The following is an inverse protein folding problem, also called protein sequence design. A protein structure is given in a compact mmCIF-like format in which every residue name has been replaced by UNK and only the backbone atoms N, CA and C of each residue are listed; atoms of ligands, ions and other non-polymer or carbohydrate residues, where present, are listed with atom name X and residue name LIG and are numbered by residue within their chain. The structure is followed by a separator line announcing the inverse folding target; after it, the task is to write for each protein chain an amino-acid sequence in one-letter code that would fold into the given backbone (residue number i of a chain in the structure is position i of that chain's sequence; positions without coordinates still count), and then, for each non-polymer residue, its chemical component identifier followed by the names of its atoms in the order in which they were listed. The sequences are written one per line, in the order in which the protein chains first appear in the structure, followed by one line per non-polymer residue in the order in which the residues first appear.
data_IF_575366405700
#
_entry.id   IF_575366405700
#
_cell.length_a   1.000
_cell.length_b   1.000
_cell.length_c   1.000
_cell.angle_alpha   90.00
_cell.angle_beta   90.00
_cell.angle_gamma   90.00
#
_symmetry.space_group_name_H-M   'P 1'
#
loop_
_entity.id
_entity.type
_entity.pdbx_description
1 polymer ?
#
# COMPACT_ATOMS: atom_id res chain seq x y z
N UNK A 1 26.40 4.29 23.72
CA UNK A 1 25.16 4.95 22.33
C UNK A 1 25.01 6.08 22.83
N UNK A 2 25.66 6.91 23.75
CA UNK A 2 25.18 8.49 24.20
C UNK A 2 25.32 9.43 23.01
N UNK A 3 26.54 9.47 22.27
CA UNK A 3 27.49 10.06 21.55
C UNK A 3 27.22 10.77 20.60
N UNK A 4 26.27 10.05 19.87
CA UNK A 4 25.24 10.29 18.41
C UNK A 4 24.24 11.07 18.41
N UNK A 5 23.54 11.05 19.47
CA UNK A 5 22.18 12.05 20.47
C UNK A 5 22.76 13.86 20.83
N UNK A 6 24.34 13.67 20.82
CA UNK A 6 24.59 14.63 21.62
C UNK A 6 24.20 15.59 20.62
N UNK A 7 25.20 14.70 19.38
CA UNK A 7 26.15 15.90 18.40
C UNK A 7 24.69 15.98 17.22
N UNK A 8 23.56 14.91 17.23
CA UNK A 8 22.38 15.50 16.87
C UNK A 8 21.49 17.38 17.15
N UNK A 9 21.11 16.47 18.32
CA UNK A 9 21.15 17.75 19.46
C UNK A 9 21.30 18.99 19.21
N UNK A 10 23.11 19.41 19.11
CA UNK A 10 23.85 20.35 18.76
C UNK A 10 23.10 20.78 17.47
N UNK A 11 23.25 20.26 16.89
CA UNK A 11 23.15 20.77 15.19
C UNK A 11 21.46 21.47 14.80
N UNK A 12 20.44 20.80 15.94
CA UNK A 12 19.33 21.12 15.50
C UNK A 12 18.95 22.24 16.26
N UNK A 13 20.04 22.33 17.59
CA UNK A 13 19.64 23.89 18.58
C UNK A 13 20.20 25.12 17.73
N UNK A 14 21.52 24.53 16.87
CA UNK A 14 21.92 25.72 16.07
C UNK A 14 21.27 26.30 14.59
N UNK A 15 20.44 25.19 13.94
CA UNK A 15 19.35 25.13 13.45
C UNK A 15 18.49 26.57 13.60
N UNK A 16 17.85 25.96 14.81
CA UNK A 16 17.08 26.86 15.62
C UNK A 16 17.05 28.39 15.88
N UNK A 17 18.39 28.55 16.26
CA UNK A 17 18.72 29.60 16.44
C UNK A 17 19.13 30.71 15.67
N UNK A 18 19.45 30.08 14.39
CA UNK A 18 19.99 31.13 13.19
C UNK A 18 18.28 31.19 12.53
N UNK A 19 17.55 30.51 12.63
CA UNK A 19 15.99 30.31 12.26
C UNK A 19 15.64 31.91 13.22
N UNK A 20 15.69 31.76 14.24
CA UNK A 20 15.46 32.89 15.54
C UNK A 20 15.82 34.04 15.03
N UNK A 21 17.12 34.51 14.74
CA UNK A 21 17.83 35.59 14.45
C UNK A 21 17.29 35.72 12.98
N UNK A 22 17.16 35.17 12.19
CA UNK A 22 16.35 35.21 10.65
C UNK A 22 15.04 35.97 11.17
N UNK A 23 14.18 35.04 11.94
CA UNK A 23 12.92 35.80 12.16
C UNK A 23 13.04 37.37 12.87
N UNK A 24 13.41 37.54 13.81
CA UNK A 24 13.73 38.71 14.38
C UNK A 24 14.41 39.77 13.60
N UNK A 25 15.18 39.61 12.72
CA UNK A 25 15.74 40.44 11.56
C UNK A 25 14.41 40.84 10.91
N UNK A 26 13.89 39.96 10.08
CA UNK A 26 12.72 40.55 9.11
C UNK A 26 11.54 40.97 9.56
N UNK A 27 10.99 40.39 11.51
CA UNK A 27 10.24 41.33 12.16
C UNK A 27 10.69 42.64 12.08
N UNK A 28 11.49 42.79 12.52
CA UNK A 28 12.04 44.35 12.68
C UNK A 28 12.22 45.46 11.54
N UNK A 29 12.36 44.64 10.46
CA UNK A 29 12.28 44.85 9.31
C UNK A 29 10.90 45.51 8.47
N UNK A 30 9.91 44.89 8.73
CA UNK A 30 8.63 44.77 8.27
C UNK A 30 7.92 45.75 9.37
N UNK A 31 8.23 45.64 10.59
CA UNK A 31 7.69 46.87 11.35
C UNK A 31 8.14 48.22 11.23
N UNK A 32 9.59 48.53 11.39
CA UNK A 32 10.31 49.64 10.79
C UNK A 32 10.09 50.61 9.26
N UNK A 33 9.84 49.64 8.94
CA UNK A 33 9.56 50.29 7.41
C UNK A 33 7.34 50.14 6.64
N UNK A 34 6.91 49.27 7.08
CA UNK A 34 5.60 49.47 7.20
C UNK A 34 4.80 48.87 7.92
N UNK A 35 5.60 49.47 9.51
CA UNK A 35 4.34 49.63 10.48
C UNK A 35 3.71 47.86 10.55
N UNK A 36 4.30 46.78 10.22
CA UNK A 36 3.04 45.63 9.76
C UNK A 36 3.59 44.85 11.59
N UNK A 37 2.42 44.70 12.39
CA UNK A 37 3.46 44.22 13.24
C UNK A 37 3.16 42.70 12.85
N UNK A 38 4.38 41.89 12.75
CA UNK A 38 4.68 40.46 12.65
C UNK A 38 3.97 39.84 13.58
N UNK A 39 3.99 39.97 14.79
CA UNK A 39 3.11 39.01 16.00
C UNK A 39 1.66 39.19 15.96
N UNK A 40 1.07 40.15 15.48
CA UNK A 40 -0.22 40.06 15.19
C UNK A 40 -0.89 39.46 14.10
N UNK A 41 0.22 39.10 13.06
CA UNK A 41 -0.22 38.21 11.84
C UNK A 41 0.15 36.36 12.26
N UNK A 42 1.57 36.62 12.68
CA UNK A 42 2.19 35.00 13.45
C UNK A 42 1.43 34.34 13.94
N UNK A 43 0.78 34.95 15.38
CA UNK A 43 0.00 34.45 16.46
C UNK A 43 -1.02 33.67 16.12
N UNK A 44 -2.04 34.00 15.31
CA UNK A 44 -3.21 33.10 14.67
C UNK A 44 -2.59 32.04 13.92
N UNK A 45 -1.54 32.06 12.89
CA UNK A 45 -0.64 30.76 12.54
C UNK A 45 -0.33 29.90 13.06
N UNK A 46 0.64 30.17 14.33
CA UNK A 46 1.12 29.35 15.67
C UNK A 46 0.01 28.56 16.32
N UNK A 47 -0.92 29.58 16.72
CA UNK A 47 -1.71 28.92 17.33
C UNK A 47 -2.56 28.07 16.83
N UNK A 48 -3.09 28.04 15.56
CA UNK A 48 -3.24 27.46 14.69
C UNK A 48 -3.07 25.83 14.46
N UNK A 49 -1.72 26.24 13.77
CA UNK A 49 -0.63 24.57 13.63
C UNK A 49 -0.56 23.87 15.22
N UNK A 50 -0.61 24.47 16.55
CA UNK A 50 -0.59 24.09 17.01
C UNK A 50 -1.94 22.97 17.57
N UNK A 51 -2.96 23.66 17.15
CA UNK A 51 -4.56 23.42 17.44
C UNK A 51 -4.26 21.95 16.42
N UNK A 52 -3.62 21.82 15.74
CA UNK A 52 -4.09 21.42 14.01
C UNK A 52 -3.23 20.14 14.65
N UNK A 53 -1.63 19.95 15.34
CA UNK A 53 -0.82 18.77 15.52
C UNK A 53 -1.58 18.49 16.95
N UNK A 54 -1.94 18.93 17.97
CA UNK A 54 -3.23 18.61 18.95
C UNK A 54 -3.97 18.05 18.71
N UNK A 55 -4.97 18.02 17.94
CA UNK A 55 -6.06 17.26 17.24
C UNK A 55 -5.81 16.52 16.41
N UNK A 56 -4.99 16.28 15.45
CA UNK A 56 -4.19 15.20 14.34
C UNK A 56 -3.82 14.10 16.00
N UNK A 57 -3.16 14.57 16.97
CA UNK A 57 -2.69 13.54 17.97
C UNK A 57 -3.84 12.71 18.16
N UNK A 58 -5.04 13.61 18.84
CA UNK A 58 -6.20 13.55 19.74
C UNK A 58 -6.80 12.07 18.58
N UNK A 59 -7.13 12.60 17.16
CA UNK A 59 -7.62 11.71 16.31
C UNK A 59 -6.97 10.16 16.34
N UNK A 60 -5.26 10.62 15.91
CA UNK A 60 -4.46 9.20 16.23
C UNK A 60 -4.96 8.31 16.95
N UNK A 61 -5.14 8.87 18.36
CA UNK A 61 -5.75 8.21 19.48
C UNK A 61 -6.96 7.42 19.70
N UNK A 62 -7.87 8.04 18.99
CA UNK A 62 -9.33 7.73 19.06
C UNK A 62 -9.29 6.74 17.80
N UNK A 63 -8.59 6.69 16.84
CA UNK A 63 -8.88 5.76 15.76
C UNK A 63 -7.53 4.71 16.00
N UNK A 64 -6.60 4.99 16.82
CA UNK A 64 -6.03 3.50 17.45
C UNK A 64 -7.33 2.67 18.37
N UNK A 65 -7.47 3.98 19.67
CA UNK A 65 -8.66 3.32 20.24
C UNK A 65 -9.64 2.63 19.79
N UNK A 66 -10.49 3.11 18.79
CA UNK A 66 -11.24 2.38 17.96
C UNK A 66 -11.04 1.22 17.27
N UNK A 67 -9.82 1.28 16.84
CA UNK A 67 -9.01 0.11 16.26
C UNK A 67 -8.69 -1.20 16.89
N UNK A 68 -8.31 -0.75 18.05
CA UNK A 68 -8.19 -1.55 19.66
C UNK A 68 -9.14 -2.25 20.32
N UNK A 69 -10.83 -1.65 20.32
CA UNK A 69 -11.98 -1.94 20.47
C UNK A 69 -12.77 -2.74 19.50
N UNK A 70 -12.27 -2.37 17.92
CA UNK A 70 -13.34 -3.18 16.80
C UNK A 70 -12.43 -4.16 16.55
N UNK A 71 -11.31 -4.80 16.95
CA UNK A 71 -10.63 -5.90 16.46
C UNK A 71 -10.71 -6.94 17.78
N UNK A 72 -11.81 -7.21 17.80
CA UNK A 72 -12.56 -8.30 18.43
C UNK A 72 -14.00 -9.00 18.46
N UNK A 73 -13.82 -8.44 16.79
CA UNK A 73 -15.48 -9.18 16.67
C UNK A 73 -15.91 -9.32 14.64
N UNK A 74 -14.69 -9.35 14.37
CA UNK A 74 -14.91 -9.95 12.99
C UNK A 74 -13.75 -10.67 12.52
N UNK A 75 -14.28 -12.28 12.32
CA UNK A 75 -13.43 -13.45 11.88
C UNK A 75 -12.88 -14.18 12.67
N UNK A 76 -13.41 -15.08 13.71
CA UNK A 76 -12.67 -16.24 13.43
C UNK A 76 -14.17 -17.25 14.68
N UNK A 77 -14.35 -17.73 13.50
CA UNK A 77 -15.72 -19.05 13.56
C UNK A 77 -14.45 -20.13 13.72
N UNK A 78 -14.07 -20.13 15.14
CA UNK A 78 -13.29 -22.11 14.74
C UNK A 78 -14.00 -22.96 15.60
N UNK A 79 -14.46 -23.95 15.39
CA UNK A 79 -15.26 -24.80 16.09
C UNK A 79 -14.69 -25.70 17.08
N UNK A 80 -15.29 -25.81 18.67
CA UNK A 80 -14.92 -26.60 19.67
C UNK A 80 -16.54 -26.49 20.48
N UNK A 81 -17.09 -27.50 20.58
CA UNK A 81 -17.83 -28.17 21.40
C UNK A 81 -18.58 -27.66 22.47
N UNK A 82 -19.77 -27.56 22.89
CA UNK A 82 -20.45 -28.84 23.54
C UNK A 82 -21.80 -28.29 23.97
N UNK A 83 -22.78 -29.13 23.96
CA UNK A 83 -24.07 -29.03 24.56
C UNK A 83 -25.47 -28.55 24.36
N UNK A 84 -26.32 -29.26 23.80
CA UNK A 84 -27.93 -29.55 24.55
C UNK A 84 -29.00 -28.58 23.64
N UNK A 85 -29.81 -29.39 23.24
CA UNK A 85 -31.31 -29.13 22.26
C UNK A 85 -32.68 -28.29 23.13
N UNK A 86 -33.32 -28.68 23.34
CA UNK A 86 -34.59 -27.55 22.60
C UNK A 86 -35.67 -27.13 23.53
N UNK A 87 -36.38 -25.73 23.51
CA UNK A 87 -37.93 -25.66 23.56
C UNK A 87 -37.79 -23.99 22.81
N UNK A 88 -38.85 -23.77 21.71
CA UNK A 88 -40.08 -24.22 21.37
C UNK A 88 -41.48 -23.65 21.74
N UNK A 89 -41.95 -22.64 20.83
CA UNK A 89 -43.02 -22.22 21.34
C UNK A 89 -43.42 -20.61 21.71
N UNK A 90 -43.82 -19.68 20.32
CA UNK A 90 -44.75 -18.62 20.21
C UNK A 90 -46.02 -18.71 21.09
N UNK A 91 -46.85 -17.57 21.43
CA UNK A 91 -47.60 -17.31 20.74
C UNK A 91 -47.71 -15.66 20.85
N UNK A 92 -47.76 -14.90 19.33
CA UNK A 92 -48.86 -14.29 18.40
C UNK A 92 -49.90 -12.97 19.69
N UNK A 93 -49.74 -11.80 19.60
CA UNK A 93 -50.92 -11.36 19.68
C UNK A 93 -51.70 -9.82 19.33
N UNK A 94 -52.14 -9.55 18.32
CA UNK A 94 -52.24 -8.42 17.37
C UNK A 94 -53.21 -6.87 18.21
N UNK A 95 -52.83 -6.08 17.70
CA UNK A 95 -53.70 -5.02 17.96
C UNK A 95 -53.76 -4.12 16.81
N UNK A 96 -54.80 -3.63 16.24
CA UNK A 96 -54.64 -2.74 15.32
C UNK A 96 -55.34 -1.08 15.56
N UNK A 97 -55.16 -0.05 14.48
CA UNK A 97 -55.47 1.03 14.11
C UNK A 97 -54.85 2.60 14.30
N UNK A 98 -55.19 3.37 13.61
CA UNK A 98 -54.55 3.33 11.74
C UNK A 98 -54.29 5.05 11.96
N UNK A 99 -54.32 5.53 10.65
CA UNK A 99 -53.17 5.48 9.55
C UNK A 99 -52.83 6.90 10.03
N UNK A 100 -51.56 7.22 9.06
CA UNK A 100 -51.10 8.32 8.61
C UNK A 100 -50.71 8.12 7.03
N UNK A 101 -51.15 8.78 6.12
CA UNK A 101 -50.49 9.28 4.89
C UNK A 101 -49.13 9.87 4.67
N UNK A 102 -48.07 9.88 4.38
CA UNK A 102 -47.08 10.34 3.66
C UNK A 102 -46.46 9.41 2.65
N UNK A 103 -47.27 9.31 1.76
CA UNK A 103 -46.73 9.42 0.36
C UNK A 103 -46.02 10.70 0.44
N UNK A 104 -44.74 10.63 0.16
CA UNK A 104 -43.54 11.29 -0.42
C UNK A 104 -42.71 10.78 -0.88
N UNK A 105 -43.33 9.76 -2.04
CA UNK A 105 -42.32 9.49 -3.14
C UNK A 105 -41.71 10.41 -3.68
N UNK A 106 -40.32 11.08 -3.06
CA UNK A 106 -39.52 11.74 -3.44
C UNK A 106 -39.29 10.95 -4.87
N UNK A 107 -39.89 11.48 -6.25
CA UNK A 107 -39.54 10.66 -7.54
C UNK A 107 -38.09 11.46 -7.73
N UNK A 108 -36.74 10.76 -7.29
CA UNK A 108 -35.36 11.19 -7.35
C UNK A 108 -35.28 11.69 -9.06
N UNK A 109 -35.75 12.54 -9.67
CA UNK A 109 -35.66 12.71 -11.29
C UNK A 109 -33.60 12.31 -11.56
N UNK A 110 -33.27 11.38 -11.49
CA UNK A 110 -32.04 11.10 -12.02
C UNK A 110 -31.64 11.73 -13.18
N UNK A 111 -30.84 13.09 -13.20
CA UNK A 111 -30.25 13.57 -14.27
C UNK A 111 -29.88 12.75 -15.03
N UNK A 112 -30.36 12.80 -16.87
CA UNK A 112 -29.41 11.78 -17.75
C UNK A 112 -28.06 12.31 -17.45
N UNK A 113 -27.61 13.36 -17.32
CA UNK A 113 -25.58 13.60 -17.12
C UNK A 113 -25.40 12.77 -16.03
N UNK A 114 -26.00 12.52 -15.02
CA UNK A 114 -25.28 11.91 -14.07
C UNK A 114 -25.03 10.09 -14.30
N UNK A 115 -26.32 9.77 -14.82
CA UNK A 115 -26.35 8.37 -15.50
C UNK A 115 -24.97 8.39 -16.55
N UNK A 116 -24.85 9.41 -17.57
CA UNK A 116 -23.76 9.06 -18.22
C UNK A 116 -22.21 9.30 -17.73
N UNK A 117 -22.36 10.41 -16.41
CA UNK A 117 -21.26 10.23 -15.84
C UNK A 117 -20.27 8.75 -15.27
N UNK A 118 -21.66 8.34 -14.28
CA UNK A 118 -21.26 7.27 -13.55
C UNK A 118 -20.93 6.03 -14.73
N UNK A 119 -21.90 6.04 -15.72
CA UNK A 119 -21.37 4.57 -16.89
C UNK A 119 -19.81 4.66 -17.21
N UNK A 120 -19.44 6.23 -17.34
CA UNK A 120 -18.13 6.58 -17.97
C UNK A 120 -17.37 6.12 -16.55
N UNK A 121 -17.50 6.24 -15.36
CA UNK A 121 -16.76 5.93 -14.16
C UNK A 121 -16.83 4.42 -14.20
N UNK A 122 -17.46 3.47 -14.67
CA UNK A 122 -17.37 2.42 -14.50
C UNK A 122 -16.60 1.72 -15.55
N UNK A 123 -17.01 1.89 -17.13
CA UNK A 123 -16.55 1.63 -17.97
C UNK A 123 -14.39 2.03 -17.57
N UNK A 124 -14.18 3.08 -17.18
CA UNK A 124 -12.70 3.54 -16.65
C UNK A 124 -12.29 2.44 -15.70
N UNK A 125 -13.42 2.00 -14.89
CA UNK A 125 -12.57 0.78 -13.53
C UNK A 125 -12.40 -0.57 -14.58
N UNK A 126 -13.65 -0.79 -15.40
CA UNK A 126 -13.37 -2.08 -15.91
C UNK A 126 -12.42 -1.83 -16.65
N UNK A 127 -11.72 -0.90 -17.65
CA UNK A 127 -10.48 -0.82 -18.47
C UNK A 127 -9.61 -1.19 -17.48
N UNK A 128 -9.31 -0.26 -16.63
CA UNK A 128 -8.19 -0.07 -15.50
C UNK A 128 -7.53 -1.51 -15.25
N UNK A 129 -9.20 -2.46 -14.40
CA UNK A 129 -9.72 -4.00 -14.20
C UNK A 129 -8.41 -5.00 -15.59
N UNK A 130 -9.30 -4.71 -16.53
CA UNK A 130 -8.67 -5.41 -17.70
C UNK A 130 -7.23 -5.24 -17.95
N UNK A 131 -7.03 -4.29 -17.93
CA UNK A 131 -5.22 -3.74 -17.93
C UNK A 131 -4.63 -3.99 -16.96
N UNK A 132 -4.96 -4.47 -16.02
CA UNK A 132 -4.27 -4.79 -14.72
C UNK A 132 -4.45 -6.56 -14.90
N UNK A 133 -5.51 -7.38 -15.18
CA UNK A 133 -5.76 -8.50 -15.49
C UNK A 133 -4.55 -9.12 -16.31
N UNK A 134 -4.53 -8.49 -17.28
CA UNK A 134 -3.69 -8.71 -18.91
C UNK A 134 -1.93 -8.39 -17.92
N UNK A 135 -1.66 -7.79 -17.56
CA UNK A 135 -0.47 -7.48 -16.84
C UNK A 135 -0.03 -8.08 -15.84
N UNK A 136 -1.22 -8.71 -14.87
CA UNK A 136 -0.46 -10.10 -14.06
C UNK A 136 -0.44 -11.26 -14.76
N UNK A 137 -1.30 -11.54 -15.79
CA UNK A 137 -0.97 -12.25 -16.76
C UNK A 137 0.35 -12.67 -17.00
N UNK A 138 0.52 -11.95 -17.87
CA UNK A 138 2.50 -11.33 -18.32
C UNK A 138 3.48 -12.13 -17.28
N UNK A 139 2.93 -11.51 -15.70
CA UNK A 139 3.99 -11.42 -14.70
C UNK A 139 3.73 -12.98 -14.38
N UNK A 140 2.86 -13.37 -14.59
CA UNK A 140 2.45 -15.34 -14.00
C UNK A 140 3.65 -16.09 -15.18
N UNK A 141 3.49 -15.86 -16.70
CA UNK A 141 4.06 -16.61 -17.38
C UNK A 141 5.61 -16.14 -17.03
N UNK A 142 6.09 -14.82 -17.32
CA UNK A 142 7.13 -14.26 -17.07
C UNK A 142 7.70 -14.76 -15.75
N UNK A 143 7.39 -15.24 -14.44
CA UNK A 143 7.29 -15.80 -13.04
C UNK A 143 7.64 -17.54 -13.68
N UNK A 144 6.90 -17.82 -14.13
CA UNK A 144 6.82 -19.35 -14.52
C UNK A 144 8.54 -19.74 -15.51
N UNK A 145 8.68 -18.87 -16.23
CA UNK A 145 9.80 -19.18 -17.20
C UNK A 145 11.20 -18.79 -16.49
N UNK A 146 11.70 -17.68 -15.37
CA UNK A 146 12.22 -17.74 -14.79
C UNK A 146 12.71 -18.31 -13.67
N UNK A 147 11.55 -18.40 -12.82
CA UNK A 147 11.54 -18.85 -11.60
C UNK A 147 11.57 -20.75 -12.10
N UNK A 148 10.83 -21.31 -12.32
CA UNK A 148 11.24 -22.51 -12.39
C UNK A 148 11.78 -23.12 -12.46
N UNK A 149 13.22 -23.21 -12.58
CA UNK A 149 14.63 -24.11 -12.24
C UNK A 149 14.69 -23.77 -11.00
N UNK A 150 14.42 -22.63 -10.06
CA UNK A 150 14.53 -22.55 -8.73
C UNK A 150 13.91 -22.76 -8.05
N UNK A 151 12.51 -23.21 -8.39
CA UNK A 151 11.14 -23.36 -7.30
C UNK A 151 11.40 -25.33 -7.70
N UNK A 152 10.49 -25.69 -6.46
CA UNK A 152 9.22 -26.66 -6.63
C UNK A 152 8.25 -26.59 -7.29
N UNK A 153 7.27 -27.42 -7.70
CA UNK A 153 6.23 -26.73 -8.57
C UNK A 153 5.16 -26.14 -7.40
N UNK A 154 5.26 -26.72 -6.17
CA UNK A 154 4.36 -26.43 -4.87
C UNK A 154 4.83 -24.85 -4.21
N UNK A 155 6.44 -24.45 -4.72
CA UNK A 155 6.59 -22.95 -4.27
C UNK A 155 6.30 -22.10 -5.36
N UNK A 156 6.15 -22.54 -6.38
CA UNK A 156 6.16 -21.56 -8.17
C UNK A 156 4.00 -21.13 -8.00
N UNK A 157 3.65 -22.47 -7.62
CA UNK A 157 2.06 -22.38 -7.00
C UNK A 157 1.93 -21.27 -6.12
N UNK A 158 2.69 -21.14 -4.92
CA UNK A 158 2.52 -20.07 -3.83
C UNK A 158 3.22 -18.68 -4.18
N UNK A 159 4.10 -18.97 -4.84
CA UNK A 159 4.52 -17.61 -6.08
C UNK A 159 3.91 -16.48 -6.45
N UNK A 160 2.65 -17.77 -7.45
CA UNK A 160 1.49 -16.71 -7.88
C UNK A 160 0.79 -16.86 -6.91
N UNK A 161 0.80 -17.29 -6.29
CA UNK A 161 -0.67 -16.50 -5.43
C UNK A 161 0.19 -15.45 -4.50
N UNK A 162 1.25 -15.09 -4.18
CA UNK A 162 1.67 -14.14 -3.36
C UNK A 162 2.05 -12.71 -4.60
N UNK A 163 1.95 -13.25 -5.53
CA UNK A 163 2.01 -12.25 -6.72
C UNK A 163 0.80 -11.37 -6.98
N UNK A 164 -0.57 -12.25 -7.01
CA UNK A 164 -1.84 -12.02 -6.90
C UNK A 164 -2.09 -11.27 -5.46
N UNK A 165 -1.79 -11.71 -4.89
CA UNK A 165 -1.56 -11.27 -2.73
C UNK A 165 -1.24 -9.57 -3.06
N UNK A 166 -0.28 -8.92 -3.93
CA UNK A 166 0.69 -8.11 -4.36
C UNK A 166 -0.18 -7.15 -5.28
N UNK A 167 -0.47 -7.84 -6.51
CA UNK A 167 -0.89 -7.34 -7.28
C UNK A 167 -2.55 -6.56 -6.87
N UNK A 168 -3.51 -6.94 -6.63
CA UNK A 168 -4.60 -7.41 -5.79
C UNK A 168 -4.93 -6.84 -4.20
N UNK A 169 -3.23 -6.03 -3.83
CA UNK A 169 -3.86 -5.43 -1.95
C UNK A 169 -4.49 -6.61 -1.24
N UNK A 170 -3.86 -7.85 -1.39
CA UNK A 170 -4.97 -8.37 -0.81
C UNK A 170 -4.37 -8.26 0.95
N UNK A 171 -5.20 -8.40 2.10
CA UNK A 171 -4.51 -8.02 3.43
C UNK A 171 -3.87 -9.41 4.15
N UNK A 172 -3.96 -10.71 3.50
CA UNK A 172 -3.60 -11.74 3.88
C UNK A 172 -1.74 -11.75 3.89
N UNK A 173 -1.62 -12.12 4.84
CA UNK A 173 0.39 -11.79 4.67
C UNK A 173 0.74 -13.17 3.90
N UNK A 174 1.91 -12.90 3.14
CA UNK A 174 2.49 -13.41 2.25
C UNK A 174 3.15 -15.02 2.31
N UNK A 175 3.04 -15.61 1.97
CA UNK A 175 3.46 -17.42 2.14
C UNK A 175 5.03 -17.26 1.68
N UNK A 176 5.97 -17.38 2.68
CA UNK A 176 7.59 -17.41 1.99
C UNK A 176 7.81 -18.83 1.56
N UNK A 177 8.75 -19.04 0.52
CA UNK A 177 9.06 -19.83 -0.08
C UNK A 177 10.47 -20.12 -0.23
N UNK A 178 10.79 -21.13 -1.01
CA UNK A 178 12.41 -21.38 -1.10
C UNK A 178 12.63 -22.04 -2.09
N UNK A 179 13.85 -21.73 -2.53
CA UNK A 179 14.79 -22.47 -3.94
C UNK A 179 15.23 -23.50 -3.50
N UNK A 180 15.48 -24.14 -4.44
CA UNK A 180 15.79 -25.68 -4.26
C UNK A 180 17.54 -25.80 -3.94
N UNK A 181 17.65 -26.61 -3.04
CA UNK A 181 19.13 -26.95 -2.46
C UNK A 181 20.26 -26.52 -3.83
N UNK A 182 19.98 -27.30 -4.65
CA UNK A 182 20.75 -27.88 -5.43
C UNK A 182 20.94 -26.59 -6.87
N UNK A 183 19.66 -25.68 -6.89
CA UNK A 183 19.61 -24.58 -7.51
C UNK A 183 19.17 -23.36 -6.75
N UNK A 184 20.18 -22.94 -5.76
CA UNK A 184 19.67 -21.64 -5.16
C UNK A 184 19.54 -19.96 -5.85
N UNK A 185 18.80 -19.82 -5.64
CA UNK A 185 18.63 -18.21 -6.22
C UNK A 185 18.93 -17.10 -6.03
N UNK A 186 20.11 -16.38 -6.02
CA UNK A 186 20.97 -14.97 -4.97
C UNK A 186 20.72 -14.10 -5.26
N UNK A 187 20.74 -13.65 -4.31
CA UNK A 187 20.02 -12.04 -3.88
C UNK A 187 19.92 -10.96 -4.99
N UNK A 188 20.90 -11.01 -6.46
CA UNK A 188 20.99 -9.54 -7.33
C UNK A 188 19.83 -10.34 -7.87
N UNK A 189 19.50 -11.22 -8.58
CA UNK A 189 18.66 -12.44 -8.87
C UNK A 189 17.26 -12.05 -8.91
N UNK A 190 17.00 -12.17 -7.20
CA UNK A 190 15.46 -11.91 -6.56
C UNK A 190 15.45 -10.42 -6.57
N UNK A 191 16.22 -9.59 -6.44
CA UNK A 191 16.04 -7.63 -6.59
C UNK A 191 16.09 -7.34 -7.96
N UNK A 192 16.27 -8.01 -8.84
CA UNK A 192 15.91 -7.18 -10.35
C UNK A 192 14.03 -8.03 -10.53
N UNK A 193 14.27 -9.25 -9.88
CA UNK A 193 12.83 -9.98 -10.43
C UNK A 193 11.59 -8.88 -9.88
N UNK A 194 12.19 -8.90 -8.96
CA UNK A 194 10.91 -7.69 -7.54
C UNK A 194 10.78 -6.37 -8.20
N UNK A 195 12.25 -5.88 -9.10
CA UNK A 195 11.85 -4.90 -9.86
C UNK A 195 11.34 -4.78 -10.94
N UNK A 196 11.51 -6.17 -11.46
CA UNK A 196 10.72 -6.31 -13.17
C UNK A 196 9.13 -5.95 -13.10
N UNK A 197 8.59 -7.04 -12.07
CA UNK A 197 7.73 -6.83 -11.39
C UNK A 197 6.38 -6.01 -11.24
N UNK A 198 7.34 -5.61 -9.86
CA UNK A 198 6.72 -3.96 -9.63
C UNK A 198 6.62 -3.07 -10.42
N UNK A 199 7.87 -2.93 -11.20
CA UNK A 199 8.10 -1.79 -12.53
C UNK A 199 6.32 -1.75 -13.09
N UNK A 200 5.95 -2.86 -13.46
CA UNK A 200 4.52 -3.39 -14.54
C UNK A 200 3.54 -3.16 -13.50
N UNK A 201 3.40 -3.46 -12.35
CA UNK A 201 2.46 -3.53 -11.60
C UNK A 201 2.16 -2.01 -10.84
N UNK A 202 3.33 -0.95 -10.89
CA UNK A 202 3.34 -0.19 -10.22
C UNK A 202 3.27 0.33 -8.71
N UNK A 203 4.09 -0.70 -8.46
CA UNK A 203 4.42 -0.83 -6.95
C UNK A 203 5.37 -0.20 -6.47
N UNK A 204 5.44 0.51 -5.12
CA UNK A 204 6.66 1.39 -5.25
C UNK A 204 7.81 0.92 -4.71
N UNK A 205 9.08 1.38 -4.82
CA UNK A 205 10.43 0.47 -4.27
C UNK A 205 10.47 -0.48 -3.01
N UNK A 206 9.74 0.34 -2.34
CA UNK A 206 9.56 0.13 -0.66
C UNK A 206 8.86 -1.15 -0.25
N UNK A 207 7.72 -1.17 -0.85
CA UNK A 207 6.73 -2.37 -0.98
C UNK A 207 7.50 -3.71 -1.98
N UNK A 208 7.89 -3.23 -3.06
CA UNK A 208 8.92 -4.31 -3.83
C UNK A 208 9.88 -4.86 -2.96
N UNK A 209 10.39 -4.26 -2.30
CA UNK A 209 11.63 -4.69 -1.11
C UNK A 209 10.96 -5.23 0.10
N UNK A 210 9.87 -4.85 0.61
CA UNK A 210 9.36 -5.80 1.46
C UNK A 210 8.96 -7.17 1.31
N UNK A 211 8.04 -7.40 0.16
CA UNK A 211 7.59 -8.20 -0.75
C UNK A 211 8.90 -9.08 -0.74
N UNK A 212 9.62 -9.13 -1.83
CA UNK A 212 10.48 -10.07 -2.41
C UNK A 212 11.42 -10.38 -0.99
N UNK A 213 11.76 -9.67 0.41
CA UNK A 213 12.48 -10.00 1.42
C UNK A 213 11.34 -11.02 2.31
N UNK A 214 9.79 -11.18 2.45
CA UNK A 214 8.96 -11.62 2.74
C UNK A 214 8.83 -12.87 2.34
N UNK A 215 8.67 -13.16 0.83
CA UNK A 215 8.63 -14.41 0.34
C UNK A 215 10.03 -14.96 0.02
N UNK A 216 11.33 -14.64 0.41
CA UNK A 216 12.63 -15.35 0.46
C UNK A 216 13.02 -14.60 1.85
N UNK A 217 12.39 -15.17 2.86
CA UNK A 217 13.54 -14.90 3.86
C UNK A 217 14.73 -15.32 4.32
N UNK A 218 15.00 -16.70 3.34
CA UNK A 218 16.40 -17.41 3.66
C UNK A 218 17.52 -16.81 2.66
N UNK A 219 16.81 -16.62 1.54
CA UNK A 219 18.18 -16.34 0.68
C UNK A 219 18.38 -14.98 0.53
N UNK A 220 17.37 -13.80 1.56
CA UNK A 220 17.83 -12.45 1.72
C UNK A 220 17.84 -12.43 2.93
N UNK A 221 18.70 -13.44 3.69
CA UNK A 221 18.28 -13.43 5.34
C UNK A 221 19.25 -11.96 5.82
N UNK A 222 20.26 -11.77 5.57
CA UNK A 222 20.92 -10.67 5.82
C UNK A 222 21.02 -9.37 4.57
N UNK A 223 20.16 -9.38 4.07
CA UNK A 223 19.19 -8.19 3.65
C UNK A 223 18.35 -7.19 3.96
N UNK A 224 18.41 -5.83 4.97
CA UNK A 224 17.74 -4.94 5.09
C UNK A 224 16.96 -4.26 3.93
N UNK A 225 15.73 -4.27 4.39
CA UNK A 225 14.75 -3.61 3.44
C UNK A 225 14.91 -2.37 2.63
N UNK A 226 15.81 -1.40 3.40
CA UNK A 226 16.58 0.15 3.09
C UNK A 226 17.46 -0.58 1.87
N UNK A 227 18.31 -1.66 1.74
CA UNK A 227 19.45 -1.78 1.24
C UNK A 227 18.72 -2.32 0.05
N UNK A 228 18.03 -3.80 0.58
CA UNK A 228 17.16 -3.88 -0.87
C UNK A 228 16.53 -2.59 -1.97
N UNK A 229 15.59 -1.92 -1.46
CA UNK A 229 14.94 -0.32 -1.81
C UNK A 229 15.81 -0.13 -2.90
N UNK A 230 16.94 0.48 -2.16
CA UNK A 230 18.19 0.77 -2.85
C UNK A 230 18.60 -0.08 -4.45
N UNK A 231 18.81 -1.00 -4.07
CA UNK A 231 19.53 -2.24 -4.99
C UNK A 231 18.75 -2.67 -5.81
N UNK A 232 17.28 -2.48 -5.91
CA UNK A 232 16.31 -3.38 -6.82
C UNK A 232 16.82 -3.17 -8.30
N UNK A 233 17.34 -2.33 -8.65
CA UNK A 233 18.15 -1.80 -10.13
C UNK A 233 19.48 -1.58 -10.17
N UNK A 234 19.56 -2.02 -9.57
CA UNK A 234 21.44 -2.26 -9.96
C UNK A 234 21.99 -2.54 -10.91
N UNK A 235 23.30 -2.99 -11.42
CA UNK A 235 23.49 -3.19 -12.60
C UNK A 235 24.72 -4.29 -12.16
N UNK A 236 24.70 -5.27 -10.87
CA UNK A 236 25.17 -6.09 -10.33
C UNK A 236 24.95 -7.19 -11.25
N UNK A 237 26.16 -8.41 -11.93
CA UNK A 237 25.51 -9.65 -12.97
C UNK A 237 24.38 -10.47 -12.29
N UNK A 238 23.46 -10.94 -12.60
CA UNK A 238 22.86 -11.67 -12.07
C UNK A 238 21.91 -12.64 -13.07
N UNK A 239 21.36 -13.97 -12.91
CA UNK A 239 21.28 -14.67 -13.93
C UNK A 239 19.50 -14.19 -14.47
N UNK A 240 18.79 -13.52 -13.37
CA UNK A 240 17.86 -12.59 -14.08
C UNK A 240 18.16 -11.02 -14.06
N UNK A 241 18.10 -11.00 -15.43
CA UNK A 241 18.37 -9.32 -16.11
C UNK A 241 17.05 -8.43 -15.11
N UNK A 242 17.35 -7.08 -15.59
CA UNK A 242 17.16 -5.76 -15.31
C UNK A 242 15.91 -5.74 -16.83
N UNK A 243 14.61 -5.59 -17.04
CA UNK A 243 13.71 -5.42 -18.04
C UNK A 243 12.97 -4.36 -17.81
N UNK A 244 13.35 -3.29 -18.23
CA UNK A 244 12.77 -2.57 -18.57
C UNK A 244 11.80 -2.13 -19.92
N UNK A 245 10.44 -1.97 -19.09
CA UNK A 245 9.57 -2.08 -20.74
C UNK A 245 9.57 -0.76 -21.11
N UNK A 246 9.07 -0.81 -22.17
CA UNK A 246 8.50 0.66 -22.82
C UNK A 246 7.15 1.42 -22.92
N UNK A 247 7.47 2.70 -22.97
CA UNK A 247 6.16 3.44 -22.24
C UNK A 247 4.97 2.68 -22.84
N UNK A 248 4.26 2.42 -21.81
CA UNK A 248 2.93 1.40 -22.00
C UNK A 248 3.06 -0.24 -22.33
N UNK A 249 4.37 -0.65 -22.59
CA UNK A 249 4.27 -1.82 -22.77
C UNK A 249 4.65 -2.91 -21.34
N UNK A 250 3.48 -3.46 -21.24
CA UNK A 250 3.86 -4.39 -19.77
C UNK A 250 4.62 -6.02 -20.49
N UNK A 251 4.86 -6.29 -21.45
CA UNK A 251 5.11 -7.38 -21.64
C UNK A 251 6.73 -7.67 -21.67
N UNK A 252 7.39 -8.84 -21.43
CA UNK A 252 8.97 -8.82 -21.08
C UNK A 252 9.62 -9.19 -22.00
N UNK A 253 10.96 -8.40 -22.07
CA UNK A 253 11.93 -9.03 -23.66
C UNK A 253 12.13 -10.18 -23.45
N UNK A 254 12.06 -11.23 -22.57
CA UNK A 254 12.54 -12.65 -23.08
C UNK A 254 11.56 -13.24 -23.13
N UNK A 255 10.16 -13.21 -23.57
CA UNK A 255 9.07 -13.68 -23.90
C UNK A 255 8.79 -13.26 -25.46
N UNK A 256 9.32 -12.20 -25.94
CA UNK A 256 8.88 -11.91 -27.70
C UNK A 256 9.84 -12.65 -28.24
N UNK A 257 10.99 -13.53 -27.75
CA UNK A 257 11.85 -14.20 -28.58
C UNK A 257 10.97 -15.64 -29.73
N UNK A 258 9.91 -15.93 -29.04
CA UNK A 258 9.62 -17.17 -29.27
C UNK A 258 8.04 -17.06 -30.58
N UNK A 259 7.87 -15.83 -30.74
CA UNK A 259 6.70 -15.54 -32.28
C UNK A 259 7.61 -15.44 -33.42
N UNK A 260 8.55 -15.36 -33.67
CA UNK A 260 9.49 -14.86 -35.02
C UNK A 260 10.01 -15.94 -35.20
N UNK A 261 10.52 -16.84 -34.64
CA UNK A 261 10.80 -18.16 -35.40
C UNK A 261 10.24 -19.03 -36.28
N UNK A 262 9.04 -18.86 -36.32
CA UNK A 262 8.02 -19.68 -36.67
C UNK A 262 7.95 -19.11 -38.66
N UNK A 263 8.45 -18.68 -39.34
CA UNK A 263 7.97 -18.16 -40.57
C UNK A 263 9.26 -18.05 -41.84
#
# INVERSE_FOLDING_TARGET
MADNNRISIKKTSRVLAITCVAYTTVATILYNNYQIDLIDYSTPVILGTVATIMSCAALQRLFCSLLSKSCLSFGCKELSSRGTVPSETNPDTQEELPPTDNATSEKHVESPYLKEYEARIEELRRNEMEKKTAIVHAIHEYTTHEMSQFLSIDDLETLHENIESLAYGQAEPYKPIRSKPDNQIKSPSLRHYAWNIGERLDIPLIDRAKFIKTIFPHELENATIEYLCKNLRDSVPAIIAIDVPENGDYHFSCMQTSADSDN
#
